data_IF_161810608455
#
_entry.id   IF_161810608455
#
_cell.length_a   1.000
_cell.length_b   1.000
_cell.length_c   1.000
_cell.angle_alpha   90.00
_cell.angle_beta   90.00
_cell.angle_gamma   90.00
#
_symmetry.space_group_name_H-M   'P 1'
#
loop_
_entity.id
_entity.type
_entity.pdbx_description
1 polymer ?
#
# COMPACT_ATOMS: atom_id res chain seq x y z
N UNK A 1 11.28 30.94 -18.55
CA UNK A 1 10.76 30.56 -18.17
C UNK A 1 10.74 30.03 -17.90
N UNK A 2 10.35 29.87 -17.76
CA UNK A 2 10.14 29.33 -17.15
C UNK A 2 9.96 28.74 -17.09
N UNK A 3 9.70 28.76 -16.75
CA UNK A 3 8.76 27.96 -16.28
C UNK A 3 9.08 27.16 -16.19
N UNK A 4 9.10 27.61 -16.58
CA UNK A 4 8.22 26.79 -15.99
C UNK A 4 8.63 26.24 -15.08
N UNK A 5 8.96 26.29 -15.33
CA UNK A 5 8.77 25.63 -14.86
C UNK A 5 9.00 24.99 -14.32
N UNK A 6 8.37 24.79 -13.76
CA UNK A 6 8.70 24.00 -14.01
C UNK A 6 8.75 23.39 -13.16
N UNK A 7 8.27 23.29 -13.09
CA UNK A 7 8.20 22.92 -12.49
C UNK A 7 8.83 22.36 -12.28
N UNK A 8 8.10 22.30 -11.91
CA UNK A 8 8.58 21.69 -11.16
C UNK A 8 8.52 21.44 -10.48
N UNK A 9 8.67 21.90 -10.98
CA UNK A 9 8.43 21.70 -10.19
C UNK A 9 8.33 21.18 -9.50
N UNK A 10 8.81 21.10 -9.38
CA UNK A 10 8.81 21.41 -8.51
C UNK A 10 8.99 21.31 -7.96
N UNK A 11 8.53 21.36 -8.39
CA UNK A 11 7.77 21.01 -7.07
C UNK A 11 8.20 20.48 -5.78
N UNK A 12 7.59 20.38 -4.81
CA UNK A 12 8.05 19.09 -4.06
C UNK A 12 7.13 17.90 -4.68
N UNK A 13 8.00 16.95 -4.91
CA UNK A 13 7.85 15.75 -5.10
C UNK A 13 6.86 14.60 -4.36
N UNK A 14 5.96 13.96 -4.64
CA UNK A 14 5.05 12.94 -4.22
C UNK A 14 5.93 12.07 -3.29
N UNK A 15 5.75 11.18 -2.24
CA UNK A 15 6.48 10.43 -1.31
C UNK A 15 6.70 9.41 -2.41
N UNK A 16 7.56 8.82 -2.40
CA UNK A 16 8.62 7.40 -3.02
C UNK A 16 7.44 6.71 -2.18
N UNK A 17 6.73 5.86 -2.81
CA UNK A 17 5.49 5.17 -2.06
C UNK A 17 6.45 3.29 -1.66
N UNK A 18 7.09 3.05 -3.53
CA UNK A 18 7.83 1.86 -3.03
C UNK A 18 8.66 1.86 -2.04
N UNK A 19 9.57 2.87 -1.35
CA UNK A 19 10.06 2.68 -0.06
C UNK A 19 9.72 1.72 1.01
N UNK A 20 7.87 2.37 1.24
CA UNK A 20 7.23 2.02 2.52
C UNK A 20 6.75 0.36 1.87
N UNK A 21 6.85 -0.10 0.62
CA UNK A 21 6.15 -1.28 -0.17
C UNK A 21 7.15 -2.51 0.29
N UNK A 22 8.54 -1.60 0.31
CA UNK A 22 10.05 -2.56 0.06
C UNK A 22 10.14 -2.59 1.83
N UNK A 23 9.34 -2.15 2.53
CA UNK A 23 9.59 -2.45 4.05
C UNK A 23 8.67 -3.40 4.66
N UNK A 24 7.18 -3.57 3.81
CA UNK A 24 6.52 -4.44 3.76
C UNK A 24 7.13 -5.73 3.65
N UNK A 25 7.53 -6.02 2.71
CA UNK A 25 8.17 -7.09 2.06
C UNK A 25 9.08 -7.53 2.93
N UNK A 26 10.10 -7.26 3.70
CA UNK A 26 10.70 -7.60 4.70
C UNK A 26 9.74 -8.93 5.51
N UNK A 27 9.16 -8.59 5.82
CA UNK A 27 8.11 -9.01 6.78
C UNK A 27 7.25 -10.00 5.86
N UNK A 28 6.38 -9.23 5.03
CA UNK A 28 5.11 -9.94 4.02
C UNK A 28 5.42 -10.40 2.56
N UNK A 29 4.87 -11.10 2.17
CA UNK A 29 4.55 -11.61 1.04
C UNK A 29 2.93 -11.81 0.57
N UNK A 30 2.66 -11.56 -0.94
CA UNK A 30 1.68 -11.63 -1.37
C UNK A 30 1.32 -13.07 -0.69
N UNK A 31 -0.21 -13.31 -0.49
CA UNK A 31 -0.81 -14.80 -0.63
C UNK A 31 -1.24 -14.94 -1.83
N UNK A 32 -1.34 -15.87 -2.09
CA UNK A 32 -2.13 -16.31 -3.62
C UNK A 32 -3.65 -16.45 -3.51
N UNK A 33 -3.90 -17.14 -2.20
CA UNK A 33 -5.30 -16.80 -1.75
C UNK A 33 -5.60 -16.98 -0.26
N UNK A 34 -7.06 -17.54 0.03
CA UNK A 34 -7.58 -17.22 1.52
C UNK A 34 -6.69 -17.87 2.33
N UNK A 35 -6.51 -18.98 2.00
CA UNK A 35 -5.88 -20.17 2.89
C UNK A 35 -4.39 -19.95 3.73
N UNK A 36 -3.74 -19.37 2.35
CA UNK A 36 -2.15 -18.75 2.69
C UNK A 36 -1.99 -17.94 3.68
N UNK A 37 -3.41 -16.63 4.09
CA UNK A 37 -3.42 -15.26 3.72
C UNK A 37 -3.43 -15.22 5.81
N UNK A 38 -2.29 -14.63 6.19
CA UNK A 38 -1.69 -14.31 7.36
C UNK A 38 -2.64 -13.59 8.42
N UNK A 39 -2.45 -12.30 7.22
CA UNK A 39 -3.02 -11.41 7.67
C UNK A 39 -3.76 -10.50 6.75
N UNK A 40 -4.88 -9.87 6.90
CA UNK A 40 -5.73 -9.00 6.24
C UNK A 40 -6.02 -7.46 6.84
N UNK A 41 -5.22 -6.91 5.35
CA UNK A 41 -5.30 -5.34 5.42
C UNK A 41 -6.28 -4.74 4.53
N UNK A 42 -6.84 -3.39 5.11
CA UNK A 42 -7.87 -2.89 4.30
C UNK A 42 -6.67 -2.03 3.89
N UNK A 43 -7.05 -1.13 2.56
CA UNK A 43 -5.74 -0.04 2.09
C UNK A 43 -5.44 1.29 3.11
N UNK A 44 -6.71 1.55 3.57
CA UNK A 44 -6.67 2.25 4.66
C UNK A 44 -5.69 2.15 6.14
N UNK A 45 -5.74 0.72 6.57
CA UNK A 45 -4.83 0.04 7.64
C UNK A 45 -3.39 0.27 7.22
N UNK A 46 -3.10 0.33 6.11
CA UNK A 46 -1.71 0.45 5.26
C UNK A 46 -1.30 1.86 5.14
N UNK A 47 -2.47 2.65 4.51
CA UNK A 47 -1.80 3.50 4.36
C UNK A 47 -1.70 4.40 5.93
N UNK A 48 -2.47 3.83 6.99
CA UNK A 48 -2.35 4.61 8.24
C UNK A 48 -0.86 3.77 9.07
N UNK A 49 -0.81 2.60 8.49
CA UNK A 49 0.52 2.13 9.46
C UNK A 49 1.96 3.11 8.32
N UNK A 50 2.01 3.26 7.06
CA UNK A 50 2.71 4.52 6.65
C UNK A 50 2.92 5.74 6.91
N UNK A 51 1.63 6.02 7.57
CA UNK A 51 1.66 7.44 8.02
C UNK A 51 2.07 7.28 9.32
N UNK A 52 2.17 6.11 10.18
CA UNK A 52 2.50 5.98 12.06
C UNK A 52 4.63 6.20 11.35
N UNK A 53 4.84 5.33 10.61
CA UNK A 53 5.72 5.62 10.18
C UNK A 53 7.11 6.87 9.68
N UNK A 54 6.13 7.43 9.16
CA UNK A 54 6.29 8.99 8.58
C UNK A 54 5.15 10.07 8.36
N UNK A 55 4.94 10.83 9.42
CA UNK A 55 3.30 11.67 9.81
C UNK A 55 3.34 12.63 8.10
N UNK A 56 4.40 12.86 7.38
CA UNK A 56 5.02 14.09 6.46
C UNK A 56 4.25 13.26 5.33
N UNK A 57 3.85 11.85 5.33
CA UNK A 57 3.83 10.94 3.89
C UNK A 57 2.84 11.57 3.10
N UNK A 58 3.36 12.33 1.77
CA UNK A 58 2.10 12.94 1.14
C UNK A 58 1.32 11.92 -0.38
N UNK A 59 0.85 10.63 0.63
CA UNK A 59 0.43 9.66 -0.14
C UNK A 59 -0.95 9.63 -0.09
N UNK A 60 -1.99 9.30 -1.01
CA UNK A 60 -3.40 9.03 -0.94
C UNK A 60 -3.64 7.54 -1.02
N UNK A 61 -4.99 7.10 -0.78
CA UNK A 61 -5.01 5.74 -0.83
C UNK A 61 -5.21 5.08 -2.02
N UNK A 62 -5.42 5.92 -3.05
CA UNK A 62 -5.06 5.32 -4.64
C UNK A 62 -3.65 5.27 -4.87
N UNK A 63 -2.85 5.95 -4.77
CA UNK A 63 -1.59 5.53 -4.69
C UNK A 63 -0.86 4.60 -3.59
N UNK A 64 -1.67 3.85 -2.39
CA UNK A 64 -1.20 2.68 -1.63
C UNK A 64 -2.00 1.34 -2.65
N UNK A 65 -3.16 1.78 -3.39
CA UNK A 65 -3.89 0.41 -4.29
C UNK A 65 -3.08 0.62 -5.07
N UNK A 66 -2.66 1.24 -5.43
CA UNK A 66 -1.87 0.83 -6.71
C UNK A 66 -0.72 0.25 -6.82
N UNK A 67 0.22 0.53 -5.78
CA UNK A 67 1.22 0.53 -5.31
C UNK A 67 1.46 -1.63 -4.62
N UNK A 68 0.28 -1.81 -4.31
CA UNK A 68 -0.30 -3.18 -3.61
C UNK A 68 -0.20 -3.80 -5.17
N UNK A 69 -0.98 -3.50 -5.77
CA UNK A 69 -1.05 -4.26 -6.91
C UNK A 69 -0.06 -4.22 -7.55
N UNK A 70 0.94 -3.29 -7.92
CA UNK A 70 2.03 -3.74 -8.70
C UNK A 70 3.12 -4.26 -8.05
N UNK A 71 3.07 -4.30 -6.64
CA UNK A 71 3.98 -5.35 -5.73
C UNK A 71 3.65 -6.73 -5.73
N UNK A 72 2.41 -7.24 -6.79
CA UNK A 72 1.83 -8.34 -6.63
C UNK A 72 0.74 -8.63 -5.61
N UNK A 73 -0.02 -7.85 -4.55
CA UNK A 73 -0.87 -8.27 -4.04
C UNK A 73 -2.09 -8.26 -4.45
N UNK A 74 -3.07 -9.29 -3.85
CA UNK A 74 -4.31 -9.35 -4.52
C UNK A 74 -4.93 -8.98 -3.21
N UNK A 75 -6.65 -9.12 -3.21
CA UNK A 75 -7.48 -8.93 -2.53
C UNK A 75 -8.82 -9.01 -2.46
N UNK A 76 -9.49 -9.62 -1.39
CA UNK A 76 -10.56 -10.32 -1.83
C UNK A 76 -11.73 -10.17 -0.31
N UNK A 77 -12.77 -10.13 -0.89
CA UNK A 77 -13.40 -10.59 0.34
C UNK A 77 -13.00 -11.37 1.26
N UNK A 78 -12.98 -10.82 2.65
CA UNK A 78 -12.58 -11.42 3.89
C UNK A 78 -13.54 -12.74 4.32
N UNK A 79 -12.85 -13.88 4.30
CA UNK A 79 -14.00 -15.54 4.37
C UNK A 79 -14.84 -15.00 5.73
N UNK A 80 -15.88 -14.61 5.99
CA UNK A 80 -16.65 -14.73 7.61
C UNK A 80 -17.44 -13.51 7.61
N UNK A 81 -16.94 -13.11 6.17
CA UNK A 81 -17.23 -11.34 6.53
C UNK A 81 -18.77 -10.88 6.29
N UNK A 82 -19.42 -10.05 6.80
CA UNK A 82 -20.75 -9.88 6.31
C UNK A 82 -20.92 -8.76 5.05
N UNK A 83 -21.13 -8.52 4.42
CA UNK A 83 -21.29 -7.81 2.94
C UNK A 83 -19.85 -7.93 2.55
N UNK A 84 -19.39 -7.08 1.73
CA UNK A 84 -18.52 -6.63 0.98
C UNK A 84 -16.87 -5.80 1.55
N UNK A 85 -16.43 -6.49 2.42
CA UNK A 85 -15.75 -5.94 3.15
C UNK A 85 -13.86 -6.41 2.56
N UNK A 86 -13.52 -5.91 1.61
CA UNK A 86 -12.09 -5.95 0.37
C UNK A 86 -11.03 -5.74 1.54
N UNK A 87 -10.45 -7.11 1.32
CA UNK A 87 -9.08 -6.57 1.91
C UNK A 87 -7.98 -7.05 1.41
N UNK A 88 -6.98 -6.66 1.73
CA UNK A 88 -5.18 -7.22 1.06
C UNK A 88 -4.50 -8.51 1.79
N UNK A 89 -4.41 -9.52 0.69
CA UNK A 89 -3.92 -10.20 1.32
C UNK A 89 -2.51 -10.95 1.36
N UNK A 90 -2.15 -10.71 2.98
CA UNK A 90 -0.43 -10.92 3.23
C UNK A 90 -0.23 -12.56 3.69
N UNK A 91 0.63 -12.60 3.48
CA UNK A 91 1.41 -13.77 4.21
C UNK A 91 2.50 -13.60 5.12
N UNK A 92 2.79 -13.84 5.85
CA UNK A 92 3.94 -13.25 6.89
C UNK A 92 5.09 -14.63 6.31
N UNK A 93 6.00 -13.50 6.34
CA UNK A 93 7.44 -14.35 6.05
C UNK A 93 7.97 -15.20 7.39
N UNK A 94 8.70 -16.15 6.56
CA UNK A 94 9.22 -16.78 8.22
C UNK A 94 10.87 -17.04 8.13
#
# INVERSE_FOLDING_TARGET
MNKGKKKQEQEQPATDISIYIAALSVNFRPAANPAETTHWFSTDEVLAAIRDIDPSAKISREQVFSALRDAGYDFCNRPGSHGLLLRWMFREKN
#
